data_IF_295247223272
#
_entry.id   IF_295247223272
#
_cell.length_a   1.000
_cell.length_b   1.000
_cell.length_c   1.000
_cell.angle_alpha   90.00
_cell.angle_beta   90.00
_cell.angle_gamma   90.00
#
_symmetry.space_group_name_H-M   'P 1'
#
loop_
_entity.id
_entity.type
_entity.pdbx_description
1 polymer ?
#
# COMPACT_ATOMS: atom_id res chain seq x y z
N UNK A 1 10.79 -3.21 12.13
CA UNK A 1 12.49 -3.05 12.26
C UNK A 1 12.51 -1.78 13.41
N UNK A 2 11.51 -0.62 13.92
CA UNK A 2 11.67 -0.22 14.85
C UNK A 2 10.63 -0.13 16.03
N UNK A 3 11.19 -0.27 17.09
CA UNK A 3 9.82 -0.68 18.36
C UNK A 3 10.90 -0.02 20.06
N UNK A 4 10.09 0.57 20.52
CA UNK A 4 10.35 0.99 21.93
C UNK A 4 10.96 0.10 23.04
N UNK A 5 9.65 -0.75 23.00
CA UNK A 5 10.04 -2.00 24.03
C UNK A 5 10.94 -2.72 23.65
N UNK A 6 12.01 -2.59 23.74
CA UNK A 6 13.48 -3.30 23.69
C UNK A 6 13.46 -5.03 24.30
N UNK A 7 12.34 -4.94 24.94
CA UNK A 7 12.13 -6.22 25.93
C UNK A 7 11.31 -7.09 24.84
N UNK A 8 10.70 -6.74 24.10
CA UNK A 8 9.56 -7.43 22.77
C UNK A 8 10.59 -7.73 21.23
N UNK A 9 11.41 -6.53 21.10
CA UNK A 9 12.39 -6.69 20.46
C UNK A 9 13.70 -6.31 20.42
N UNK A 10 15.00 -6.76 21.36
CA UNK A 10 15.89 -6.79 21.13
C UNK A 10 16.31 -6.03 19.87
N UNK A 11 16.50 -6.76 19.04
CA UNK A 11 17.26 -6.29 17.72
C UNK A 11 16.86 -5.19 16.58
N UNK A 12 15.71 -5.12 17.37
CA UNK A 12 14.83 -3.44 16.89
C UNK A 12 15.63 -2.36 17.40
N UNK A 13 15.59 -1.24 16.28
CA UNK A 13 16.02 0.23 16.80
C UNK A 13 14.92 0.54 18.00
N UNK A 14 15.94 1.71 18.56
CA UNK A 14 14.97 2.43 19.60
C UNK A 14 14.81 3.60 18.82
N UNK A 15 14.26 4.31 18.61
CA UNK A 15 13.99 5.77 18.20
C UNK A 15 13.09 6.30 19.17
N UNK A 16 12.77 6.46 20.21
CA UNK A 16 12.25 7.19 20.96
C UNK A 16 12.72 7.91 22.34
N UNK A 17 14.16 7.66 22.10
CA UNK A 17 15.47 8.51 23.21
C UNK A 17 16.61 8.25 22.73
N UNK A 18 17.18 9.36 22.98
CA UNK A 18 18.49 9.51 22.66
C UNK A 18 19.27 8.63 23.15
N UNK A 19 19.15 8.46 24.46
CA UNK A 19 19.84 7.04 24.75
C UNK A 19 19.59 5.44 23.70
N UNK A 20 18.46 5.54 23.77
CA UNK A 20 17.78 4.42 22.75
C UNK A 20 18.53 4.50 21.45
N UNK A 21 18.53 5.76 20.95
CA UNK A 21 19.47 5.87 19.14
C UNK A 21 20.93 5.65 19.59
N UNK A 22 21.40 6.25 20.25
CA UNK A 22 22.70 5.97 20.83
C UNK A 22 23.24 4.51 21.18
N UNK A 23 22.39 3.33 21.56
CA UNK A 23 22.59 1.88 21.97
C UNK A 23 22.37 1.38 20.47
N UNK A 24 21.80 1.55 19.55
CA UNK A 24 22.40 1.11 18.15
C UNK A 24 21.09 0.51 17.81
N UNK A 25 21.09 -0.48 16.85
CA UNK A 25 20.21 -1.70 16.36
C UNK A 25 21.04 -2.83 17.11
N UNK A 26 19.89 -4.23 16.34
CA UNK A 26 20.55 -5.77 16.82
C UNK A 26 21.16 -5.96 18.01
N UNK A 27 20.88 -5.13 19.14
CA UNK A 27 21.41 -5.50 20.34
C UNK A 27 21.31 -6.58 21.09
N UNK A 28 22.12 -7.42 21.67
CA UNK A 28 22.22 -8.95 22.24
C UNK A 28 23.36 -9.07 22.77
N UNK A 29 23.36 -8.65 24.29
CA UNK A 29 22.02 -8.98 25.16
C UNK A 29 21.02 -7.94 24.72
N UNK A 30 19.75 -7.50 25.06
CA UNK A 30 19.09 -5.79 25.16
C UNK A 30 19.87 -4.70 26.03
N UNK A 31 20.31 -5.43 26.95
CA UNK A 31 20.44 -3.79 27.79
C UNK A 31 22.41 -3.76 27.34
N UNK A 32 22.67 -4.44 26.20
CA UNK A 32 24.18 -4.27 25.18
C UNK A 32 24.34 -2.95 24.65
N UNK A 33 24.84 -2.88 24.11
CA UNK A 33 25.87 -1.70 22.89
C UNK A 33 25.04 -2.63 21.73
N UNK A 34 24.49 -1.99 20.95
CA UNK A 34 24.41 -2.69 19.51
C UNK A 34 24.89 -2.26 18.33
N UNK A 35 24.92 -2.44 16.95
CA UNK A 35 25.30 -1.90 16.02
C UNK A 35 25.20 -0.25 15.62
N UNK A 36 26.46 0.32 15.83
CA UNK A 36 26.38 1.73 15.38
C UNK A 36 25.23 2.36 14.22
N UNK A 37 24.09 2.96 14.47
CA UNK A 37 23.61 3.15 13.18
C UNK A 37 24.11 4.65 12.46
N UNK A 38 24.73 5.61 13.26
CA UNK A 38 25.44 7.16 13.19
C UNK A 38 26.65 6.87 12.50
N UNK A 39 27.22 5.89 12.10
CA UNK A 39 28.11 5.78 11.85
C UNK A 39 29.75 6.17 12.32
N UNK A 40 29.72 7.27 13.64
CA UNK A 40 30.28 6.98 14.55
C UNK A 40 30.75 8.89 14.25
N UNK A 41 29.48 9.62 13.60
CA UNK A 41 29.77 10.67 13.39
C UNK A 41 30.41 11.41 11.87
N UNK A 42 30.60 9.53 10.85
CA UNK A 42 30.67 9.93 9.40
C UNK A 42 29.65 9.54 9.04
N UNK A 43 28.69 10.61 8.13
CA UNK A 43 27.45 10.18 7.52
C UNK A 43 27.02 9.73 6.32
N UNK A 44 28.21 9.16 5.67
CA UNK A 44 28.49 8.44 4.62
C UNK A 44 28.83 7.12 4.89
N UNK A 45 28.99 6.55 5.84
CA UNK A 45 29.30 5.87 6.73
C UNK A 45 28.50 5.25 7.33
N UNK A 46 27.21 5.98 7.61
CA UNK A 46 26.59 5.61 8.75
C UNK A 46 25.45 4.23 8.07
N UNK A 47 24.70 3.71 8.44
CA UNK A 47 23.93 2.52 8.63
C UNK A 47 22.51 3.11 8.70
N UNK A 48 22.24 4.33 8.37
CA UNK A 48 21.31 5.17 8.02
C UNK A 48 20.99 5.87 7.25
N UNK A 49 22.38 6.67 6.71
CA UNK A 49 22.84 6.59 5.29
C UNK A 49 22.50 5.90 4.15
N UNK A 50 22.81 4.56 4.76
CA UNK A 50 23.04 3.38 3.77
C UNK A 50 21.53 3.16 3.63
N UNK A 51 20.66 2.74 4.31
CA UNK A 51 19.11 2.49 4.58
C UNK A 51 18.67 3.89 4.03
N UNK A 52 18.56 5.25 4.16
CA UNK A 52 18.00 6.20 3.60
C UNK A 52 17.73 6.70 1.89
N UNK A 53 19.02 6.12 1.75
CA UNK A 53 20.16 7.32 0.41
C UNK A 53 20.63 6.19 -0.70
N UNK A 54 20.91 5.40 0.19
CA UNK A 54 21.86 4.32 -0.73
C UNK A 54 20.98 2.77 -1.36
N UNK A 55 20.21 2.38 -0.07
CA UNK A 55 19.58 1.34 -0.52
C UNK A 55 18.27 1.82 -0.55
N UNK A 56 17.66 3.10 -0.03
CA UNK A 56 16.00 3.52 -0.26
C UNK A 56 15.30 2.60 0.73
N UNK A 57 15.68 2.18 1.50
CA UNK A 57 14.67 0.83 2.30
C UNK A 57 14.19 1.13 3.05
N UNK A 58 13.94 2.96 3.39
CA UNK A 58 12.73 3.67 4.17
C UNK A 58 12.04 4.45 3.07
N UNK A 59 10.47 4.06 2.93
CA UNK A 59 9.67 4.64 2.56
C UNK A 59 9.70 5.80 2.17
N UNK A 60 9.53 6.98 1.37
CA UNK A 60 9.81 8.30 1.87
C UNK A 60 8.91 8.89 2.84
N UNK A 61 9.34 9.39 3.24
CA UNK A 61 8.07 10.45 4.34
C UNK A 61 7.38 10.90 3.25
N UNK A 62 6.29 11.44 4.38
CA UNK A 62 4.63 12.22 3.83
C UNK A 62 5.34 13.72 2.93
N UNK A 63 4.34 13.23 1.35
CA UNK A 63 4.60 14.12 0.28
C UNK A 63 5.03 15.47 0.90
N UNK A 64 6.14 16.24 0.20
CA UNK A 64 5.58 17.69 0.43
C UNK A 64 4.38 18.09 0.38
N UNK A 65 3.52 18.61 1.58
CA UNK A 65 2.22 19.15 1.53
C UNK A 65 1.17 17.72 1.53
N UNK A 66 2.07 16.80 2.12
CA UNK A 66 1.02 15.73 2.64
C UNK A 66 0.42 15.69 4.10
N UNK A 67 1.17 16.78 4.71
CA UNK A 67 0.23 17.46 5.81
C UNK A 67 -0.28 18.74 5.81
N UNK A 68 -1.28 18.85 6.03
CA UNK A 68 -1.90 20.30 6.01
C UNK A 68 -0.98 21.14 7.29
N UNK A 69 -0.77 22.27 7.20
CA UNK A 69 0.34 24.31 7.59
C UNK A 69 0.30 23.62 9.00
N UNK A 70 -1.39 23.17 9.36
CA UNK A 70 -2.65 24.06 10.41
C UNK A 70 -2.51 22.52 10.93
N UNK A 71 -1.76 21.17 10.79
CA UNK A 71 -1.80 19.95 11.62
C UNK A 71 -3.04 19.11 10.78
N UNK A 72 -3.01 17.83 11.95
CA UNK A 72 -4.23 17.13 11.32
C UNK A 72 -5.73 17.49 11.53
N UNK A 73 -6.78 17.86 11.47
CA UNK A 73 -8.41 18.14 11.34
C UNK A 73 -9.07 17.36 12.19
N UNK A 74 -9.24 17.15 13.26
CA UNK A 74 -10.10 16.69 13.90
C UNK A 74 -11.31 16.86 14.05
N UNK A 75 -12.31 15.91 13.44
CA UNK A 75 -13.83 16.19 13.41
C UNK A 75 -14.25 15.75 14.56
N UNK A 76 -15.07 16.84 15.54
CA UNK A 76 -16.17 17.11 16.50
C UNK A 76 -17.11 16.31 16.33
N UNK A 77 -17.46 15.39 15.49
CA UNK A 77 -19.24 14.59 15.43
C UNK A 77 -19.99 15.36 14.23
N UNK A 78 -20.90 14.63 13.88
CA UNK A 78 -22.05 14.90 13.13
C UNK A 78 -23.23 14.75 13.90
N UNK A 79 -24.57 15.73 13.00
CA UNK A 79 -25.66 15.20 13.79
C UNK A 79 -26.38 14.45 12.72
N UNK A 80 -27.07 13.55 13.98
CA UNK A 80 -27.71 12.24 13.14
C UNK A 80 -29.05 12.46 13.29
N UNK A 81 -29.26 12.93 11.94
CA UNK A 81 -31.04 13.10 11.33
C UNK A 81 -30.92 11.76 10.77
N UNK A 82 -32.38 10.89 11.30
CA UNK A 82 -32.82 9.65 10.47
C UNK A 82 -33.50 10.41 9.56
N UNK A 83 -33.22 9.34 8.83
CA UNK A 83 -34.26 9.50 7.39
C UNK A 83 -35.49 8.11 8.31
N UNK A 84 -36.75 8.19 7.71
CA UNK A 84 -37.86 7.42 7.69
C UNK A 84 -38.17 6.60 6.61
N UNK A 85 -37.79 5.14 6.59
CA UNK A 85 -37.51 4.63 5.62
C UNK A 85 -39.17 4.62 4.54
N UNK A 86 -38.70 4.68 3.14
CA UNK A 86 -39.84 4.02 1.97
C UNK A 86 -39.40 2.97 1.53
N UNK A 87 -40.43 1.81 0.72
CA UNK A 87 -39.94 0.99 0.32
C UNK A 87 -39.26 0.70 -0.76
N UNK A 88 -38.11 0.68 -1.34
CA UNK A 88 -37.30 0.90 -2.69
C UNK A 88 -36.81 -0.74 -2.93
N UNK A 89 -37.26 -1.46 -3.93
CA UNK A 89 -36.85 -2.79 -4.58
C UNK A 89 -35.67 -2.93 -4.72
N UNK A 90 -35.24 -4.32 -3.60
CA UNK A 90 -34.03 -5.12 -3.95
C UNK A 90 -34.24 -5.76 -5.53
N UNK A 91 -33.37 -5.05 -6.52
CA UNK A 91 -32.73 -5.67 -7.72
C UNK A 91 -31.25 -5.97 -7.48
N UNK A 92 -31.08 -7.14 -6.96
CA UNK A 92 -29.98 -8.00 -6.84
C UNK A 92 -29.18 -8.25 -8.11
N UNK A 93 -27.97 -7.50 -8.37
CA UNK A 93 -27.02 -7.28 -9.30
C UNK A 93 -25.29 -7.00 -7.79
N UNK A 94 -24.97 -8.21 -8.38
CA UNK A 94 -23.74 -8.29 -7.65
C UNK A 94 -23.06 -6.95 -7.71
N UNK A 95 -22.77 -6.40 -6.48
CA UNK A 95 -22.07 -4.87 -6.34
C UNK A 95 -20.64 -4.71 -6.90
N UNK A 96 -19.63 -4.31 -8.07
CA UNK A 96 -18.49 -4.62 -8.36
C UNK A 96 -17.49 -4.19 -7.25
N UNK A 97 -16.80 -4.84 -6.70
CA UNK A 97 -15.59 -4.40 -6.03
C UNK A 97 -15.50 -3.22 -6.10
N UNK A 98 -14.99 -2.16 -5.11
CA UNK A 98 -14.04 -1.21 -4.84
C UNK A 98 -13.23 -0.92 -4.09
N UNK A 99 -12.14 -0.06 -3.32
CA UNK A 99 -11.29 -0.10 -2.62
C UNK A 99 -11.53 0.73 -1.54
N UNK A 100 -11.13 0.27 -0.80
CA UNK A 100 -11.82 1.27 0.74
C UNK A 100 -11.81 2.44 1.05
N UNK A 101 -10.08 2.53 0.04
CA UNK A 101 -9.86 4.10 0.09
C UNK A 101 -10.57 5.00 -0.68
N UNK A 102 -11.83 6.15 -0.68
CA UNK A 102 -12.47 6.98 -1.46
C UNK A 102 -11.40 7.22 -2.44
N UNK A 103 -11.88 7.52 -3.52
CA UNK A 103 -11.62 8.12 -4.73
C UNK A 103 -11.81 8.17 -6.13
N UNK A 104 -11.84 8.97 -6.96
CA UNK A 104 -11.73 8.46 -8.61
C UNK A 104 -10.93 8.03 -9.29
N UNK A 105 -10.96 7.94 -10.47
CA UNK A 105 -10.42 7.43 -11.52
C UNK A 105 -8.79 8.33 -11.89
N UNK A 106 -7.40 7.81 -11.79
CA UNK A 106 -6.69 8.72 -12.40
C UNK A 106 -6.79 8.85 -14.23
N UNK A 107 -6.18 9.50 -14.94
CA UNK A 107 -5.66 9.75 -16.07
C UNK A 107 -5.56 8.44 -16.80
N UNK A 108 -4.60 7.53 -16.40
CA UNK A 108 -3.93 6.51 -16.68
C UNK A 108 -5.69 5.34 -17.65
N UNK A 109 -6.47 5.79 -17.08
CA UNK A 109 -7.98 5.41 -17.76
C UNK A 109 -8.20 5.65 -19.04
N UNK A 110 -7.80 6.91 -19.60
CA UNK A 110 -7.53 7.62 -20.70
C UNK A 110 -6.34 7.33 -21.68
N UNK A 111 -5.64 6.54 -21.21
CA UNK A 111 -4.22 6.22 -22.17
C UNK A 111 -4.47 4.57 -22.40
N UNK A 112 -3.54 4.16 -23.88
CA UNK A 112 -3.65 3.22 -24.15
C UNK A 112 -2.12 2.08 -23.35
N UNK A 113 -2.04 1.82 -22.77
CA UNK A 113 -1.15 0.96 -22.06
C UNK A 113 -0.81 -0.47 -22.88
N UNK A 114 0.94 -0.69 -22.84
CA UNK A 114 1.52 -1.81 -23.25
C UNK A 114 1.63 -2.61 -22.00
N UNK A 115 1.30 -4.08 -22.99
CA UNK A 115 1.49 -5.40 -22.14
C UNK A 115 2.67 -5.34 -21.24
N UNK A 116 3.66 -5.02 -22.23
CA UNK A 116 5.33 -5.82 -22.35
C UNK A 116 5.57 -4.98 -21.20
N UNK A 117 5.67 -3.45 -21.16
CA UNK A 117 6.18 -2.90 -20.43
C UNK A 117 5.40 -2.83 -18.25
N UNK A 118 3.64 -3.17 -18.83
CA UNK A 118 3.20 -3.44 -17.46
C UNK A 118 3.34 -4.45 -16.92
N UNK A 119 3.87 -5.74 -17.85
CA UNK A 119 4.28 -7.00 -16.91
C UNK A 119 6.23 -6.31 -16.24
N UNK A 120 6.79 -5.61 -16.76
CA UNK A 120 7.82 -5.05 -15.57
C UNK A 120 7.43 -4.37 -14.49
N UNK A 121 6.41 -3.44 -14.45
CA UNK A 121 6.08 -3.03 -13.18
C UNK A 121 5.10 -3.64 -12.36
N UNK A 122 4.32 -4.63 -12.65
CA UNK A 122 4.00 -5.87 -12.09
C UNK A 122 5.09 -6.46 -11.25
N UNK A 123 5.98 -6.94 -12.11
CA UNK A 123 7.02 -7.62 -11.44
C UNK A 123 8.09 -6.70 -10.38
N UNK A 124 8.02 -5.30 -10.48
CA UNK A 124 9.05 -4.77 -10.24
C UNK A 124 8.04 -4.04 -8.66
N UNK A 125 6.63 -3.94 -8.71
CA UNK A 125 6.02 -3.67 -7.13
C UNK A 125 5.08 -4.27 -7.21
N UNK A 126 4.03 -5.33 -7.60
CA UNK A 126 3.06 -6.22 -7.48
C UNK A 126 3.24 -7.76 -6.89
N UNK A 127 4.07 -7.90 -7.72
CA UNK A 127 4.35 -9.10 -7.45
C UNK A 127 5.15 -9.76 -6.00
N UNK A 128 5.42 -8.92 -5.11
CA UNK A 128 6.11 -8.75 -3.82
C UNK A 128 4.68 -9.36 -3.09
N UNK A 129 3.46 -9.20 -3.47
CA UNK A 129 2.19 -9.25 -2.48
C UNK A 129 1.54 -10.03 -3.16
N UNK A 130 0.75 -9.89 -4.38
CA UNK A 130 0.70 -10.65 -5.70
C UNK A 130 0.80 -12.03 -6.09
N UNK A 131 2.04 -12.31 -5.95
CA UNK A 131 2.96 -13.54 -6.33
C UNK A 131 3.47 -13.53 -8.19
N UNK A 132 3.57 -14.69 -8.29
CA UNK A 132 3.97 -14.77 -9.61
C UNK A 132 2.72 -14.48 -10.32
N UNK A 133 2.84 -13.78 -11.65
CA UNK A 133 1.50 -13.43 -12.46
C UNK A 133 0.30 -13.54 -11.82
N UNK A 134 0.30 -12.67 -10.77
CA UNK A 134 -1.19 -12.96 -9.89
C UNK A 134 -1.89 -13.82 -9.02
N UNK A 135 -0.85 -15.12 -8.86
CA UNK A 135 -1.11 -16.08 -8.82
C UNK A 135 -1.69 -16.38 -7.29
N UNK A 136 -0.49 -15.96 -6.63
CA UNK A 136 -0.17 -16.01 -5.08
C UNK A 136 -1.16 -15.83 -4.04
N UNK A 137 -1.56 -16.65 -3.37
CA UNK A 137 -2.66 -16.28 -2.22
C UNK A 137 -1.76 -15.51 -1.17
N UNK A 138 -0.58 -14.79 -0.76
CA UNK A 138 0.41 -14.30 -0.20
C UNK A 138 -0.69 -14.50 1.09
N UNK A 139 -0.33 -14.97 2.50
CA UNK A 139 -0.94 -14.67 4.01
C UNK A 139 -1.05 -13.19 4.20
N UNK A 140 -2.18 -12.89 4.65
CA UNK A 140 -2.12 -11.32 5.18
C UNK A 140 -3.25 -11.75 6.32
N UNK A 141 -2.53 -11.82 7.16
CA UNK A 141 -2.91 -12.09 8.60
C UNK A 141 -3.54 -10.80 9.33
N UNK A 142 -5.19 -11.10 9.63
CA UNK A 142 -5.98 -10.11 10.04
C UNK A 142 -6.96 -9.78 9.12
N UNK A 143 -7.35 -9.83 8.16
CA UNK A 143 -7.92 -9.71 6.79
C UNK A 143 -8.81 -11.16 6.89
N UNK A 144 -10.37 -10.65 6.53
CA UNK A 144 -11.07 -11.71 6.80
C UNK A 144 -10.97 -13.08 5.77
N UNK A 145 -10.29 -12.12 4.40
CA UNK A 145 -10.05 -13.15 3.90
C UNK A 145 -8.98 -14.46 4.00
N UNK A 146 -7.78 -13.50 5.03
CA UNK A 146 -6.73 -14.11 5.35
C UNK A 146 -5.82 -14.40 4.61
N UNK A 147 -5.78 -13.76 3.19
CA UNK A 147 -4.45 -13.42 2.30
C UNK A 147 -4.70 -12.11 1.66
N UNK A 148 -3.73 -12.13 0.81
CA UNK A 148 -3.96 -10.84 -0.40
C UNK A 148 -4.24 -11.49 -1.65
N UNK A 149 -5.80 -11.08 -2.20
CA UNK A 149 -6.47 -11.40 -2.93
C UNK A 149 -5.38 -11.81 -4.40
N UNK A 150 -5.76 -12.70 -5.43
CA UNK A 150 -5.42 -13.29 -6.55
C UNK A 150 -5.31 -12.40 -7.31
N UNK A 151 -4.65 -11.64 -8.57
CA UNK A 151 -5.00 -11.24 -9.63
C UNK A 151 -5.00 -11.55 -10.81
N UNK A 152 -4.98 -13.14 -10.87
CA UNK A 152 -5.19 -13.97 -12.03
C UNK A 152 -5.47 -15.81 -11.46
N UNK A 153 -6.80 -15.98 -11.75
CA UNK A 153 -7.86 -15.09 -12.20
C UNK A 153 -8.33 -14.21 -10.39
N UNK A 154 -8.50 -12.44 -11.58
CA UNK A 154 -8.88 -11.74 -10.57
C UNK A 154 -10.29 -11.74 -10.11
N UNK A 155 -10.73 -11.00 -9.08
CA UNK A 155 -12.44 -11.00 -8.81
C UNK A 155 -12.90 -10.76 -10.17
N UNK A 156 -14.38 -11.68 -10.37
CA UNK A 156 -14.73 -12.01 -11.24
C UNK A 156 -15.83 -10.74 -11.32
N UNK A 157 -15.82 -9.76 -10.29
CA UNK A 157 -17.28 -8.31 -10.66
C UNK A 157 -15.76 -7.33 -10.72
N UNK A 158 -14.66 -7.59 -10.72
CA UNK A 158 -14.35 -6.71 -11.39
C UNK A 158 -13.95 -6.76 -13.03
N UNK A 159 -14.02 -7.74 -13.53
CA UNK A 159 -13.86 -8.41 -15.07
C UNK A 159 -15.50 -7.59 -16.20
N UNK A 160 -14.60 -7.16 -17.37
CA UNK A 160 -15.68 -6.36 -18.10
C UNK A 160 -15.43 -6.86 -19.66
N UNK A 161 -16.24 -6.81 -20.53
CA UNK A 161 -16.08 -7.37 -21.33
C UNK A 161 -15.79 -5.78 -22.06
N UNK A 162 -16.01 -4.80 -21.68
CA UNK A 162 -15.50 -3.84 -22.31
C UNK A 162 -13.92 -2.87 -21.05
N UNK A 163 -13.04 -2.80 -22.18
CA UNK A 163 -11.68 -2.64 -21.61
C UNK A 163 -12.37 -1.40 -21.23
N UNK A 164 -12.89 -0.43 -21.11
CA UNK A 164 -12.66 0.61 -20.45
C UNK A 164 -13.40 0.85 -19.05
N UNK A 165 -14.36 -0.19 -19.37
CA UNK A 165 -14.93 -0.26 -17.73
C UNK A 165 -14.24 -1.47 -16.74
N UNK A 166 -13.46 -2.51 -17.61
CA UNK A 166 -12.17 -3.26 -16.73
C UNK A 166 -11.47 -2.15 -15.92
N UNK A 167 -10.46 -1.21 -16.91
CA UNK A 167 -9.23 -0.77 -16.71
C UNK A 167 -9.90 0.44 -15.77
N UNK A 168 -11.11 1.08 -15.77
CA UNK A 168 -11.59 1.66 -14.87
C UNK A 168 -11.78 1.07 -13.29
N UNK A 169 -12.01 -0.23 -13.83
CA UNK A 169 -12.27 -0.79 -12.35
C UNK A 169 -10.95 -0.82 -11.77
N UNK A 170 -9.78 -1.55 -12.43
CA UNK A 170 -8.56 -1.36 -11.92
C UNK A 170 -7.67 -0.33 -11.54
N UNK A 171 -7.94 0.59 -12.45
CA UNK A 171 -7.46 2.24 -11.88
C UNK A 171 -8.16 2.28 -10.39
N UNK A 172 -9.28 2.20 -10.40
CA UNK A 172 -9.49 3.13 -8.72
C UNK A 172 -8.70 1.83 -7.78
N UNK A 173 -8.07 0.74 -7.77
CA UNK A 173 -7.42 0.29 -6.66
C UNK A 173 -5.87 0.59 -6.84
N UNK A 174 -5.55 0.93 -8.12
CA UNK A 174 -4.17 1.28 -8.25
C UNK A 174 -3.86 2.81 -8.15
N UNK A 175 -4.76 3.56 -8.21
CA UNK A 175 -5.05 4.65 -7.92
C UNK A 175 -4.84 5.43 -6.55
N UNK A 176 -5.93 4.88 -5.86
CA UNK A 176 -6.38 4.80 -4.22
C UNK A 176 -6.14 3.82 -2.91
N UNK A 177 -5.21 3.18 -3.95
CA UNK A 177 -5.61 1.55 -3.01
C UNK A 177 -6.35 0.93 -2.48
N UNK A 178 -6.13 0.09 -1.08
CA UNK A 178 -7.20 -0.79 -0.63
C UNK A 178 -6.38 -1.48 0.44
N UNK A 179 -7.57 -1.73 1.75
CA UNK A 179 -7.23 -2.28 2.59
C UNK A 179 -8.45 -3.60 2.22
N UNK A 180 -7.24 -4.80 3.06
CA UNK A 180 -8.58 -5.50 3.03
C UNK A 180 -9.41 -5.74 4.11
N UNK A 181 -10.96 -6.37 4.45
CA UNK A 181 -11.74 -6.07 5.08
C UNK A 181 -11.30 -7.18 6.26
N UNK A 182 -11.52 -6.44 7.34
CA UNK A 182 -11.04 -7.54 8.56
C UNK A 182 -10.36 -6.38 9.56
N UNK A 183 -10.22 -6.55 11.44
CA UNK A 183 -10.36 -6.34 11.75
C UNK A 183 -8.74 -5.36 11.98
N UNK A 184 -7.69 -6.28 11.53
CA UNK A 184 -5.94 -5.63 11.28
C UNK A 184 -5.37 -6.36 10.28
N UNK A 185 -5.82 -6.03 9.02
CA UNK A 185 -5.35 -6.64 7.82
C UNK A 185 -3.99 -5.73 7.86
N UNK A 186 -2.86 -6.80 7.99
CA UNK A 186 -1.47 -6.79 8.14
C UNK A 186 -1.09 -5.96 7.24
N UNK A 187 -1.35 -6.17 5.31
CA UNK A 187 -0.68 -5.85 4.47
C UNK A 187 -2.10 -4.94 3.70
N UNK A 188 -1.65 -3.73 3.59
CA UNK A 188 -2.26 -3.04 2.29
C UNK A 188 -1.94 -2.19 0.92
N UNK A 189 -2.31 -2.47 -0.17
CA UNK A 189 -2.54 -1.75 -1.08
C UNK A 189 -2.13 -0.81 -1.27
N UNK A 190 -0.89 -0.07 -1.68
CA UNK A 190 -0.76 1.26 -1.77
C UNK A 190 -1.35 1.82 -2.68
N UNK A 191 -1.68 2.98 -2.42
CA UNK A 191 -2.33 4.05 -3.51
C UNK A 191 -1.13 4.99 -4.34
N UNK A 192 -0.80 3.70 -5.08
CA UNK A 192 0.18 4.29 -6.72
C UNK A 192 -0.05 5.25 -7.15
N UNK A 193 -1.19 5.61 -7.51
CA UNK A 193 -1.61 7.02 -8.45
C UNK A 193 -1.29 7.93 -7.70
N UNK A 194 -2.11 7.78 -6.04
CA UNK A 194 -2.30 9.58 -5.86
C UNK A 194 -1.17 9.35 -4.76
N UNK A 195 -0.44 8.69 -4.37
CA UNK A 195 0.93 9.18 -3.85
C UNK A 195 1.81 9.20 -4.86
N UNK A 196 1.71 9.44 -6.29
CA UNK A 196 2.73 9.41 -7.07
C UNK A 196 3.84 8.32 -6.94
N UNK A 197 3.87 7.16 -6.60
CA UNK A 197 4.60 6.14 -6.65
C UNK A 197 4.70 5.34 -7.90
N UNK A 198 3.55 5.56 -8.90
CA UNK A 198 3.54 5.13 -10.57
C UNK A 198 3.07 6.51 -11.33
N UNK A 199 3.88 6.66 -12.39
CA UNK A 199 3.24 7.14 -13.04
C UNK A 199 2.05 6.90 -13.81
N UNK A 200 1.51 7.67 -14.21
CA UNK A 200 -0.33 7.42 -14.99
C UNK A 200 0.16 6.53 -16.40
N UNK A 201 1.09 6.51 -16.88
CA UNK A 201 1.94 5.84 -17.97
C UNK A 201 2.16 4.62 -17.28
N UNK A 202 2.61 4.43 -16.42
CA UNK A 202 2.92 2.72 -15.69
C UNK A 202 1.77 2.11 -15.30
N UNK A 203 0.62 3.12 -15.03
CA UNK A 203 -0.84 2.48 -14.28
C UNK A 203 -1.40 1.93 -15.45
N UNK A 204 -1.42 2.88 -16.47
CA UNK A 204 -2.01 2.29 -17.77
C UNK A 204 -1.78 1.49 -18.76
N UNK A 205 -0.59 0.95 -18.13
CA UNK A 205 0.67 0.05 -18.77
C UNK A 205 0.36 -1.50 -17.59
N UNK A 206 0.12 -1.25 -16.42
CA UNK A 206 0.11 -2.82 -15.54
C UNK A 206 -1.09 -2.86 -16.12
N UNK A 207 -1.98 -2.31 -15.85
CA UNK A 207 -3.64 -2.30 -16.25
C UNK A 207 -3.72 -3.49 -17.51
N UNK A 208 -2.98 -2.82 -18.86
CA UNK A 208 -3.12 -3.30 -19.91
C UNK A 208 -2.83 -4.80 -19.77
N UNK A 209 -1.89 -5.10 -18.74
CA UNK A 209 -1.29 -6.48 -18.45
C UNK A 209 -1.73 -7.21 -17.94
N UNK A 210 -2.92 -6.87 -16.71
CA UNK A 210 -3.41 -7.36 -16.02
C UNK A 210 -5.06 -7.66 -16.36
N UNK A 211 -4.93 -7.10 -17.30
CA UNK A 211 -6.29 -7.12 -18.42
C UNK A 211 -6.09 -8.40 -19.24
N UNK A 212 -4.94 -8.19 -19.80
CA UNK A 212 -4.63 -9.75 -20.69
C UNK A 212 -4.63 -11.03 -19.69
N UNK A 213 -4.17 -10.76 -18.57
CA UNK A 213 -4.03 -12.35 -17.61
C UNK A 213 -5.50 -12.86 -17.68
N UNK A 214 -6.54 -11.85 -17.76
CA UNK A 214 -8.00 -12.21 -17.36
C UNK A 214 -8.80 -11.94 -18.42
N UNK A 215 -8.57 -12.55 -19.70
CA UNK A 215 -9.65 -12.71 -20.94
C UNK A 215 -9.61 -14.40 -21.08
#
# INVERSE_FOLDING_TARGET
CHNADISIAAANLDLSSYSGVLAGAKRIPPAGQGENILGGGNWEQSILNQILFVNQLMPFGHPLGGVSPDGPTIQAGILVTMPVPGPTAEGGQEEVARPSEAGGPGEATSLTGDKTTGQKVYEDHCQVCHGLEGTDNVVNPGSDDGTIPPLNPIDETLISSDYTTFAYNLDLFLQNGSTAEGPNAAFQMPAWGANGALTQRQIADVIAYLISLNQ
#
